data_IF_979953998795
#
_entry.id   IF_979953998795
#
_cell.length_a   1.000
_cell.length_b   1.000
_cell.length_c   1.000
_cell.angle_alpha   90.00
_cell.angle_beta   90.00
_cell.angle_gamma   90.00
#
_symmetry.space_group_name_H-M   'P 1'
#
loop_
_entity.id
_entity.type
_entity.pdbx_description
1 polymer ?
#
# COMPACT_ATOMS: atom_id res chain seq x y z
N UNK A 1 11.19 -21.80 -0.44
CA UNK A 1 10.49 -21.24 -1.52
C UNK A 1 9.23 -20.89 -0.87
N UNK A 2 8.62 -20.30 -0.95
CA UNK A 2 7.31 -19.80 -0.35
C UNK A 2 6.47 -20.28 -0.70
N UNK A 3 5.59 -21.13 0.14
CA UNK A 3 4.60 -21.73 -0.73
C UNK A 3 3.08 -20.44 -1.52
N UNK A 4 3.43 -20.86 -2.61
CA UNK A 4 2.51 -20.23 -3.85
C UNK A 4 0.84 -20.68 -3.94
N UNK A 5 0.43 -19.66 -2.38
CA UNK A 5 -1.18 -20.18 -2.57
C UNK A 5 -1.90 -19.19 -4.04
N UNK A 6 -2.57 -20.05 -4.94
CA UNK A 6 -2.60 -19.27 -6.15
C UNK A 6 -4.56 -17.92 -5.93
N UNK A 7 -4.77 -18.45 -4.24
CA UNK A 7 -5.24 -17.51 -3.93
C UNK A 7 -5.02 -16.88 -2.10
N UNK A 8 -5.61 -15.64 -1.97
CA UNK A 8 -5.63 -15.38 -0.61
C UNK A 8 -7.14 -14.53 -0.55
N UNK A 9 -7.93 -15.37 0.19
CA UNK A 9 -8.79 -14.91 0.81
C UNK A 9 -8.80 -14.68 2.15
N UNK A 10 -9.67 -12.89 2.49
CA UNK A 10 -9.92 -12.19 3.35
C UNK A 10 -10.90 -12.52 3.82
N UNK A 11 -11.29 -12.38 4.93
CA UNK A 11 -12.66 -12.76 5.62
C UNK A 11 -13.12 -12.09 6.71
N UNK A 12 -14.21 -11.23 6.90
CA UNK A 12 -14.76 -10.36 8.12
C UNK A 12 -15.05 -9.23 7.66
N UNK A 13 -15.16 -8.37 8.17
CA UNK A 13 -15.26 -7.04 8.02
C UNK A 13 -14.43 -5.84 7.35
N UNK A 14 -15.49 -5.40 5.86
CA UNK A 14 -14.76 -4.20 4.89
C UNK A 14 -15.50 -3.19 4.85
N UNK A 15 -14.78 -2.13 4.88
CA UNK A 15 -15.32 -0.85 4.97
C UNK A 15 -14.94 -0.28 3.57
N UNK A 16 -15.34 0.29 3.10
CA UNK A 16 -15.01 1.36 1.88
C UNK A 16 -16.47 2.54 1.38
N UNK A 17 -15.73 3.53 0.92
CA UNK A 17 -16.22 4.14 0.05
C UNK A 17 -16.59 3.80 -1.50
N UNK A 18 -18.98 3.49 -1.32
CA UNK A 18 -18.86 3.25 -2.25
C UNK A 18 -18.34 4.37 -3.95
N UNK A 19 -18.81 4.00 -5.23
CA UNK A 19 -18.81 5.32 -6.60
C UNK A 19 -19.98 6.14 -5.91
N UNK A 20 -18.76 7.67 -5.44
CA UNK A 20 -20.14 9.28 -5.33
C UNK A 20 -21.24 8.88 -6.78
N UNK A 21 -22.40 8.40 -6.33
CA UNK A 21 -23.81 8.80 -6.97
C UNK A 21 -23.69 10.54 -7.10
N UNK A 22 -23.96 11.14 -7.82
CA UNK A 22 -24.22 12.95 -8.12
C UNK A 22 -25.26 13.52 -7.18
N UNK A 23 -25.35 12.58 -6.85
CA UNK A 23 -26.55 13.19 -5.19
C UNK A 23 -26.10 13.88 -4.48
N UNK A 24 -27.23 15.20 -4.34
CA UNK A 24 -26.59 15.77 -2.94
C UNK A 24 -26.52 15.49 -1.76
N UNK A 25 -26.62 13.92 -1.26
CA UNK A 25 -26.83 13.56 -0.09
C UNK A 25 -25.39 13.54 0.07
N UNK A 26 -25.12 13.42 1.32
CA UNK A 26 -23.82 13.53 1.90
C UNK A 26 -23.48 11.61 1.82
N UNK A 27 -21.78 12.02 1.44
CA UNK A 27 -21.51 10.32 1.22
C UNK A 27 -21.49 9.08 2.35
N UNK A 28 -21.90 8.21 2.41
CA UNK A 28 -21.71 7.25 3.43
C UNK A 28 -20.74 5.86 3.13
N UNK A 29 -20.01 5.42 3.90
CA UNK A 29 -19.17 4.17 4.26
C UNK A 29 -20.34 2.75 4.07
N UNK A 30 -19.71 2.32 2.67
CA UNK A 30 -20.18 0.68 3.04
C UNK A 30 -19.49 0.09 3.99
N UNK A 31 -20.14 -0.82 4.78
CA UNK A 31 -19.58 -2.10 5.93
C UNK A 31 -20.61 -3.20 5.30
N UNK A 32 -19.29 -3.94 4.54
CA UNK A 32 -20.12 -5.52 4.69
C UNK A 32 -19.18 -6.65 5.71
N UNK A 33 -19.95 -7.34 5.52
CA UNK A 33 -19.15 -8.59 6.61
C UNK A 33 -19.24 -9.42 5.34
N UNK A 34 -18.41 -10.43 5.56
CA UNK A 34 -17.89 -11.48 4.32
C UNK A 34 -16.41 -11.90 4.07
N UNK A 35 -16.54 -12.58 2.35
CA UNK A 35 -15.29 -13.11 1.84
C UNK A 35 -14.95 -12.32 0.98
N UNK A 36 -13.32 -11.84 0.60
CA UNK A 36 -13.11 -11.15 -0.34
C UNK A 36 -11.89 -11.98 -0.63
N UNK A 37 -11.36 -12.87 -2.04
CA UNK A 37 -10.59 -13.36 -2.93
C UNK A 37 -9.84 -12.25 -3.85
N UNK A 38 -9.00 -12.68 -3.47
CA UNK A 38 -7.32 -12.16 -4.71
C UNK A 38 -6.96 -13.08 -5.00
N UNK A 39 -6.06 -12.66 -6.52
CA UNK A 39 -5.43 -13.87 -6.65
C UNK A 39 -4.38 -13.81 -6.72
N UNK A 40 -3.10 -14.52 -6.40
CA UNK A 40 -1.56 -13.94 -6.27
C UNK A 40 -0.86 -13.88 -7.65
N UNK A 41 -1.40 -14.36 -8.55
CA UNK A 41 -0.28 -14.01 -9.93
C UNK A 41 -0.90 -12.38 -10.01
N UNK A 42 -1.65 -11.71 -10.02
CA UNK A 42 -1.95 -10.32 -10.99
C UNK A 42 -2.74 -9.82 -9.78
N UNK A 43 -2.48 -10.00 -8.28
CA UNK A 43 -3.09 -9.29 -7.88
C UNK A 43 -4.39 -8.25 -7.37
N UNK A 44 -5.22 -9.06 -8.36
CA UNK A 44 -6.63 -8.50 -8.54
C UNK A 44 -7.77 -9.25 -7.56
N UNK A 45 -8.55 -8.35 -7.03
CA UNK A 45 -10.05 -9.12 -6.54
C UNK A 45 -10.80 -9.58 -7.78
N UNK A 46 -11.03 -11.47 -7.18
CA UNK A 46 -11.78 -11.64 -8.48
C UNK A 46 -13.02 -12.05 -7.96
N UNK A 47 -13.07 -11.67 -6.87
CA UNK A 47 -15.07 -11.95 -5.85
C UNK A 47 -15.00 -11.35 -5.14
N UNK A 48 -16.25 -11.48 -4.24
CA UNK A 48 -16.49 -11.36 -2.71
C UNK A 48 -17.95 -11.71 -3.04
N UNK A 49 -18.60 -12.89 -1.51
CA UNK A 49 -19.50 -12.80 -1.26
C UNK A 49 -19.75 -13.00 0.08
N UNK A 50 -20.82 -11.14 0.32
CA UNK A 50 -21.15 -11.23 1.74
C UNK A 50 -22.33 -11.79 2.52
N UNK A 51 -22.56 -13.14 2.15
CA UNK A 51 -23.18 -14.08 2.46
C UNK A 51 -22.16 -14.73 3.54
N UNK A 52 -21.00 -14.73 3.51
CA UNK A 52 -19.97 -15.51 4.66
C UNK A 52 -20.41 -15.15 5.53
N UNK A 53 -20.96 -15.32 7.19
CA UNK A 53 -21.51 -14.46 8.03
C UNK A 53 -20.27 -15.27 9.16
N UNK A 54 -20.15 -16.35 9.00
CA UNK A 54 -20.26 -17.72 9.97
C UNK A 54 -18.97 -18.92 9.76
N UNK A 55 -18.58 -19.09 11.02
CA UNK A 55 -17.69 -20.73 10.46
C UNK A 55 -18.35 -21.57 9.34
N UNK A 56 -19.71 -22.02 9.78
CA UNK A 56 -20.53 -22.77 8.92
C UNK A 56 -20.25 -22.34 7.26
N UNK A 57 -20.91 -21.17 7.10
CA UNK A 57 -21.14 -20.52 6.03
C UNK A 57 -19.68 -20.57 5.14
N UNK A 58 -18.16 -20.28 6.07
CA UNK A 58 -17.61 -19.73 5.26
C UNK A 58 -16.62 -21.31 5.01
N UNK A 59 -16.85 -22.34 5.75
CA UNK A 59 -16.62 -24.00 4.98
C UNK A 59 -17.28 -24.18 4.10
N UNK A 60 -18.77 -23.75 3.89
CA UNK A 60 -19.61 -23.95 2.59
C UNK A 60 -19.21 -23.18 1.49
N UNK A 61 -18.62 -21.85 1.96
CA UNK A 61 -17.93 -21.37 0.60
C UNK A 61 -16.48 -22.03 0.38
N UNK A 62 -15.36 -22.28 1.14
CA UNK A 62 -14.45 -23.08 0.51
C UNK A 62 -14.65 -24.54 -0.20
N UNK A 63 -15.67 -25.28 0.24
CA UNK A 63 -16.00 -26.40 -0.18
C UNK A 63 -16.59 -25.82 -1.55
N UNK A 64 -17.61 -24.71 -2.01
CA UNK A 64 -18.52 -24.79 -3.11
C UNK A 64 -16.95 -24.53 -4.14
N UNK A 65 -16.05 -24.09 -3.45
CA UNK A 65 -14.88 -23.21 -4.60
C UNK A 65 -14.12 -24.55 -4.25
N UNK A 66 -13.62 -25.70 -4.11
CA UNK A 66 -13.12 -27.00 -4.32
C UNK A 66 -11.69 -26.33 -3.66
N UNK A 67 -11.94 -25.91 -2.50
CA UNK A 67 -11.05 -25.03 -1.45
C UNK A 67 -10.71 -25.53 -0.64
N UNK A 68 -9.16 -25.52 -0.24
CA UNK A 68 -9.37 -25.87 1.45
C UNK A 68 -7.92 -24.89 2.26
N UNK A 69 -8.17 -24.52 3.48
CA UNK A 69 -7.39 -23.72 4.07
C UNK A 69 -6.19 -24.14 4.77
N UNK A 70 -5.21 -23.32 4.33
CA UNK A 70 -3.62 -23.72 4.05
C UNK A 70 -3.63 -24.11 5.80
N UNK A 71 -3.66 -23.23 6.85
CA UNK A 71 -3.79 -23.72 8.72
C UNK A 71 -4.77 -25.05 8.58
N UNK A 72 -5.60 -25.74 7.95
CA UNK A 72 -6.75 -26.77 8.54
C UNK A 72 -6.07 -27.98 8.53
N UNK A 73 -6.00 -27.95 9.64
CA UNK A 73 -5.59 -29.36 10.60
C UNK A 73 -7.02 -30.70 10.20
N UNK A 74 -6.91 -31.05 8.42
CA UNK A 74 -7.43 -32.13 7.85
C UNK A 74 -6.65 -33.31 7.12
N UNK A 75 -7.28 -34.34 7.76
CA UNK A 75 -6.53 -35.44 6.42
C UNK A 75 -6.70 -35.69 5.35
N UNK A 76 -5.43 -35.18 4.79
CA UNK A 76 -5.04 -35.41 3.40
C UNK A 76 -5.69 -36.78 2.68
N UNK A 77 -6.97 -36.50 2.38
CA UNK A 77 -8.03 -37.33 1.48
C UNK A 77 -7.85 -37.07 -0.02
N UNK A 78 -7.49 -37.24 -0.73
CA UNK A 78 -6.52 -37.42 -2.28
C UNK A 78 -7.56 -36.81 -2.98
N UNK A 79 -8.38 -35.64 -3.25
CA UNK A 79 -9.13 -35.09 -4.29
C UNK A 79 -8.12 -33.91 -4.21
N UNK A 80 -8.16 -33.06 -5.75
CA UNK A 80 -7.75 -32.19 -6.11
C UNK A 80 -8.17 -30.59 -5.68
N UNK A 81 -8.01 -30.65 -4.53
CA UNK A 81 -8.70 -29.44 -3.93
C UNK A 81 -7.27 -28.19 -3.69
N UNK A 82 -7.72 -26.93 -3.87
CA UNK A 82 -6.69 -25.72 -4.42
C UNK A 82 -6.40 -25.76 -2.46
N UNK A 83 -5.58 -25.69 -2.32
CA UNK A 83 -5.07 -24.53 -1.05
C UNK A 83 -4.86 -23.20 -1.46
N UNK A 84 -5.88 -23.14 -0.40
CA UNK A 84 -5.64 -20.76 -0.42
C UNK A 84 -4.75 -20.09 0.64
N UNK A 85 -4.31 -18.87 0.76
CA UNK A 85 -4.36 -18.56 2.30
C UNK A 85 -5.39 -17.90 2.82
N UNK A 86 -5.36 -18.20 3.90
CA UNK A 86 -6.85 -17.39 4.67
C UNK A 86 -6.66 -16.41 5.72
N UNK A 87 -6.34 -14.76 5.81
CA UNK A 87 -6.56 -13.70 6.60
C UNK A 87 -7.83 -13.69 7.17
N UNK A 88 -8.09 -13.46 8.43
CA UNK A 88 -9.14 -12.87 8.77
C UNK A 88 -9.18 -12.26 9.82
N UNK A 89 -10.09 -10.77 9.38
CA UNK A 89 -10.31 -9.66 11.16
C UNK A 89 -11.18 -10.03 11.77
N UNK A 90 -10.31 -9.73 13.01
CA UNK A 90 -10.87 -10.01 14.48
C UNK A 90 -11.97 -8.85 14.72
N UNK A 91 -13.44 -9.13 14.66
CA UNK A 91 -14.31 -8.48 14.85
C UNK A 91 -14.51 -7.75 16.42
N UNK A 92 -13.88 -8.79 17.17
CA UNK A 92 -14.28 -8.65 18.86
C UNK A 92 -13.13 -7.40 19.11
N UNK A 93 -12.23 -7.31 17.97
CA UNK A 93 -11.18 -6.64 18.52
C UNK A 93 -11.48 -5.08 17.64
N UNK A 94 -12.40 -5.35 16.88
CA UNK A 94 -12.82 -4.24 15.87
C UNK A 94 -11.66 -3.74 14.67
N UNK A 95 -11.24 -5.08 14.28
CA UNK A 95 -10.71 -5.48 12.93
C UNK A 95 -11.72 -4.72 11.98
N UNK A 96 -11.40 -4.66 10.81
CA UNK A 96 -11.66 -4.42 9.97
C UNK A 96 -10.68 -4.04 8.20
N UNK A 97 -11.33 -4.24 6.96
CA UNK A 97 -10.25 -4.26 6.02
C UNK A 97 -10.66 -2.90 5.32
N UNK A 98 -9.45 -1.97 4.92
CA UNK A 98 -10.41 -0.62 4.00
C UNK A 98 -9.30 -0.50 3.09
N UNK A 99 -9.39 -0.11 1.75
CA UNK A 99 -8.58 0.22 1.06
C UNK A 99 -7.43 1.35 1.33
N UNK A 100 -6.48 1.25 0.87
CA UNK A 100 -5.26 1.86 1.18
C UNK A 100 -5.70 3.38 0.49
N UNK A 101 -5.31 4.11 1.33
CA UNK A 101 -4.97 5.55 0.94
C UNK A 101 -4.29 5.79 -0.28
N UNK A 102 -4.89 7.10 -0.95
CA UNK A 102 -4.23 7.83 -1.73
C UNK A 102 -3.74 9.19 -1.60
N UNK A 103 -2.41 9.12 -1.61
CA UNK A 103 -1.69 10.78 -1.38
C UNK A 103 -1.64 10.74 -2.96
N UNK A 104 -2.06 11.94 -3.35
CA UNK A 104 -2.15 12.38 -4.64
C UNK A 104 -1.21 13.56 -4.48
N UNK A 105 -0.40 13.64 -3.67
CA UNK A 105 0.93 14.88 -3.40
C UNK A 105 1.87 14.91 -2.67
N UNK A 106 3.35 14.49 -2.87
CA UNK A 106 3.97 14.44 -1.97
C UNK A 106 5.66 14.68 -2.28
N UNK A 107 6.00 15.82 -1.32
CA UNK A 107 7.60 15.62 -1.70
C UNK A 107 8.54 14.82 -1.29
N UNK A 108 8.90 13.78 -1.71
CA UNK A 108 9.46 12.98 -0.97
C UNK A 108 11.34 13.28 -0.33
N UNK A 109 11.98 14.15 -1.26
CA UNK A 109 13.36 14.90 -1.09
C UNK A 109 13.09 15.84 0.78
N UNK A 110 11.30 16.39 0.74
CA UNK A 110 11.43 17.75 1.87
C UNK A 110 10.76 17.04 3.32
N UNK A 111 10.96 15.02 3.03
CA UNK A 111 10.34 14.43 4.39
C UNK A 111 11.20 15.09 5.60
N UNK A 112 12.61 15.13 5.51
CA UNK A 112 13.39 15.71 6.85
C UNK A 112 12.93 17.28 7.29
N UNK A 113 12.09 17.71 6.52
CA UNK A 113 11.74 18.76 6.90
C UNK A 113 10.29 19.40 7.77
N UNK A 114 9.90 17.82 7.22
CA UNK A 114 8.53 18.21 7.95
C UNK A 114 8.37 18.42 9.27
N UNK A 115 7.69 19.40 9.80
CA UNK A 115 7.28 20.41 10.95
C UNK A 115 8.67 21.62 10.75
N UNK A 116 9.37 21.61 10.02
CA UNK A 116 10.38 22.81 10.45
C UNK A 116 9.50 23.67 9.52
N UNK A 117 8.87 25.07 10.53
CA UNK A 117 8.37 26.05 10.23
C UNK A 117 8.14 26.63 11.06
N UNK A 118 8.77 28.38 10.53
CA UNK A 118 8.73 29.28 11.50
C UNK A 118 7.21 30.23 11.49
N UNK A 119 8.30 31.72 11.40
CA UNK A 119 7.41 32.92 11.24
C UNK A 119 7.10 33.23 9.80
N UNK A 120 8.35 32.52 8.92
CA UNK A 120 8.74 32.64 7.76
C UNK A 120 7.53 32.31 6.27
N UNK A 121 7.39 33.24 5.42
CA UNK A 121 6.60 33.04 4.14
C UNK A 121 7.21 31.93 3.38
N UNK A 122 5.77 31.82 2.76
CA UNK A 122 6.53 30.27 1.86
C UNK A 122 7.86 30.58 0.94
N UNK A 123 7.87 31.54 0.07
CA UNK A 123 9.24 31.75 -0.71
C UNK A 123 10.25 31.85 0.36
N UNK A 124 10.53 32.26 1.52
CA UNK A 124 11.73 32.04 2.75
C UNK A 124 11.94 30.90 2.87
N UNK A 125 10.43 30.07 3.42
CA UNK A 125 10.75 28.94 3.74
C UNK A 125 11.26 28.14 2.15
N UNK A 126 11.53 28.07 0.77
CA UNK A 126 11.55 27.08 -0.16
C UNK A 126 13.22 27.45 -0.22
N UNK A 127 13.52 29.27 0.24
CA UNK A 127 15.21 29.16 -0.10
C UNK A 127 15.58 28.42 1.20
N UNK A 128 15.27 28.90 2.68
CA UNK A 128 16.10 28.31 3.70
C UNK A 128 15.99 26.90 4.35
N UNK A 129 15.05 26.35 3.55
CA UNK A 129 14.63 24.76 3.99
C UNK A 129 15.05 23.99 2.53
N UNK A 130 13.94 24.38 2.03
CA UNK A 130 13.65 23.88 0.65
C UNK A 130 14.64 22.96 -0.64
N UNK A 131 14.86 24.26 -0.72
CA UNK A 131 16.54 24.08 -2.40
C UNK A 131 17.40 23.84 -1.47
N UNK A 132 17.76 23.67 -0.17
CA UNK A 132 19.24 23.33 0.45
C UNK A 132 18.57 22.20 0.10
N UNK A 133 18.02 21.21 0.87
CA UNK A 133 17.46 19.66 0.91
C UNK A 133 17.70 19.26 0.00
N UNK A 134 16.84 19.79 -1.19
CA UNK A 134 16.86 19.11 -2.64
C UNK A 134 18.09 19.15 -3.11
N UNK A 135 18.95 20.61 -3.47
CA UNK A 135 20.27 20.29 -3.99
C UNK A 135 21.34 18.90 -3.36
N UNK A 136 21.19 18.80 -2.12
CA UNK A 136 21.48 17.38 -1.37
C UNK A 136 21.47 15.92 -2.16
N UNK A 137 20.33 16.13 -2.89
CA UNK A 137 20.33 14.62 -3.88
C UNK A 137 21.30 14.99 -5.01
N UNK A 138 22.17 15.82 -5.73
CA UNK A 138 22.76 16.18 -6.88
C UNK A 138 24.34 15.00 -6.36
N UNK A 139 24.79 14.26 -6.83
CA UNK A 139 26.53 13.84 -6.67
C UNK A 139 26.96 15.28 -7.08
N UNK A 140 28.02 15.43 -6.45
CA UNK A 140 28.89 16.35 -6.60
C UNK A 140 29.99 16.09 -7.78
N UNK A 141 30.11 14.57 -7.94
CA UNK A 141 31.00 14.27 -9.34
C UNK A 141 29.84 14.14 -10.73
N UNK A 142 28.88 14.85 -10.93
CA UNK A 142 27.71 14.98 -11.92
C UNK A 142 26.95 16.68 -11.56
N UNK A 143 27.82 17.62 -11.86
CA UNK A 143 27.28 19.08 -11.70
C UNK A 143 26.21 18.84 -13.01
N UNK A 144 26.38 18.27 -14.24
CA UNK A 144 25.87 19.01 -15.32
C UNK A 144 23.81 17.88 -15.18
N UNK A 145 24.28 16.76 -14.32
CA UNK A 145 22.72 15.96 -14.25
C UNK A 145 23.09 15.09 -15.44
N UNK A 146 23.96 14.36 -15.62
CA UNK A 146 23.99 13.55 -16.76
C UNK A 146 23.60 12.31 -16.52
N UNK A 147 24.07 11.99 -15.25
CA UNK A 147 24.12 10.36 -14.78
C UNK A 147 22.46 10.14 -14.47
N UNK A 148 22.18 8.60 -14.73
CA UNK A 148 21.10 8.06 -14.54
C UNK A 148 21.22 6.98 -13.63
N UNK A 149 22.42 6.48 -13.02
CA UNK A 149 22.59 5.58 -12.26
C UNK A 149 21.74 5.85 -11.09
N UNK A 150 20.69 5.26 -10.22
CA UNK A 150 19.98 5.35 -9.14
C UNK A 150 21.33 5.33 -8.43
N UNK A 151 22.37 4.92 -8.17
CA UNK A 151 23.23 4.39 -7.40
C UNK A 151 24.10 5.61 -7.11
N UNK A 152 24.58 6.26 -8.33
CA UNK A 152 25.24 7.61 -8.16
C UNK A 152 24.52 9.04 -7.10
N UNK A 153 23.12 8.45 -6.57
CA UNK A 153 22.10 9.18 -5.51
C UNK A 153 23.14 9.15 -4.56
N UNK A 154 23.50 10.61 -3.71
CA UNK A 154 23.91 10.67 -2.18
C UNK A 154 22.76 9.26 -1.56
N UNK A 155 24.05 8.89 -0.30
CA UNK A 155 23.37 8.00 0.35
C UNK A 155 22.52 8.21 1.29
N UNK A 156 22.75 9.26 1.67
CA UNK A 156 21.52 9.94 2.64
C UNK A 156 20.25 10.47 1.71
N UNK A 157 20.14 10.94 0.60
CA UNK A 157 18.85 10.97 -0.46
C UNK A 157 18.50 9.73 -0.42
N UNK A 158 19.11 8.52 -0.50
CA UNK A 158 18.29 7.08 -0.41
C UNK A 158 18.03 6.51 0.72
N UNK A 159 18.10 6.89 1.52
CA UNK A 159 17.89 6.77 3.23
C UNK A 159 16.48 7.80 3.87
N UNK A 160 16.59 8.90 3.28
CA UNK A 160 15.18 10.02 3.13
C UNK A 160 14.11 9.22 2.57
N UNK A 161 14.24 7.97 0.64
CA UNK A 161 13.66 7.99 0.08
C UNK A 161 13.17 6.39 0.74
N UNK A 162 13.87 5.89 1.64
CA UNK A 162 13.22 4.14 2.22
C UNK A 162 12.81 4.72 3.49
N UNK A 163 12.89 5.85 4.28
CA UNK A 163 12.02 6.35 5.38
C UNK A 163 10.85 7.21 4.63
N UNK A 164 10.79 8.08 3.92
CA UNK A 164 9.29 8.58 3.66
C UNK A 164 8.33 7.21 3.14
N UNK A 165 8.82 5.87 2.10
CA UNK A 165 8.20 5.41 1.29
C UNK A 165 7.44 4.58 2.63
N UNK A 166 8.63 4.13 3.95
CA UNK A 166 8.03 3.11 5.09
C UNK A 166 6.98 3.69 5.55
N UNK A 167 7.22 5.02 6.18
CA UNK A 167 6.47 5.80 6.63
C UNK A 167 5.14 5.62 6.10
N UNK A 168 5.06 6.33 4.93
CA UNK A 168 3.52 6.72 4.02
C UNK A 168 3.08 5.02 4.21
N UNK A 169 3.67 4.00 3.71
CA UNK A 169 3.08 3.02 4.09
C UNK A 169 2.47 2.25 5.31
N UNK A 170 3.30 2.72 6.47
CA UNK A 170 2.92 2.57 7.71
C UNK A 170 1.36 3.14 8.23
N UNK A 171 1.16 3.99 7.80
CA UNK A 171 0.38 5.00 7.90
C UNK A 171 -1.11 4.78 6.53
N UNK A 172 -0.97 3.52 6.01
CA UNK A 172 -1.63 3.21 5.26
C UNK A 172 -2.01 3.53 3.86
N UNK A 173 -1.10 4.92 2.92
CA UNK A 173 -0.73 4.81 1.88
C UNK A 173 -0.39 3.69 1.35
N UNK A 174 -1.22 3.46 -0.12
CA UNK A 174 -0.82 2.43 -1.12
C UNK A 174 -0.65 2.88 -1.97
N UNK A 175 -0.92 4.33 -2.62
CA UNK A 175 -0.33 4.73 -4.07
C UNK A 175 0.04 6.07 -3.69
N UNK A 176 1.18 6.98 -3.80
CA UNK A 176 1.22 8.16 -3.76
C UNK A 176 1.65 8.87 -5.36
N UNK A 177 1.65 10.07 -5.12
CA UNK A 177 2.33 10.89 -6.27
C UNK A 177 3.55 11.92 -5.64
N UNK A 178 4.55 11.25 -6.12
CA UNK A 178 5.72 11.74 -5.46
C UNK A 178 6.30 13.18 -6.47
N UNK A 179 6.82 14.17 -5.66
CA UNK A 179 7.95 14.89 -6.29
C UNK A 179 9.16 14.08 -5.67
N UNK A 180 10.15 14.21 -6.83
CA UNK A 180 11.76 14.26 -6.34
C UNK A 180 12.34 15.15 -6.17
N UNK A 181 13.52 15.11 -7.02
CA UNK A 181 14.24 16.57 -7.30
C UNK A 181 14.52 16.78 -8.95
N UNK A 182 15.20 17.39 -9.02
CA UNK A 182 15.49 17.61 -10.39
C UNK A 182 16.87 16.89 -11.07
N UNK A 183 17.13 16.11 -9.85
CA UNK A 183 18.59 15.41 -10.12
C UNK A 183 17.72 13.89 -10.89
N UNK A 184 18.74 13.41 -11.78
CA UNK A 184 18.13 11.95 -12.66
C UNK A 184 17.94 10.73 -12.03
N UNK A 185 19.40 10.35 -11.06
CA UNK A 185 20.08 9.40 -10.47
C UNK A 185 18.76 9.20 -9.46
N UNK A 186 18.28 10.70 -8.42
CA UNK A 186 17.78 10.43 -7.34
C UNK A 186 16.17 10.27 -7.86
N UNK A 187 15.69 11.00 -9.06
CA UNK A 187 14.44 10.11 -9.54
C UNK A 187 14.10 9.02 -9.15
N UNK A 188 15.26 8.53 -10.54
CA UNK A 188 15.24 6.83 -10.57
C UNK A 188 15.29 6.11 -8.96
N UNK A 189 16.21 6.30 -7.88
CA UNK A 189 16.15 5.89 -7.40
C UNK A 189 15.00 5.55 -6.43
N UNK A 190 14.09 6.99 -6.28
CA UNK A 190 12.69 6.60 -5.63
C UNK A 190 11.97 5.96 -6.08
N UNK A 191 11.82 6.13 -7.93
CA UNK A 191 10.82 4.89 -8.70
C UNK A 191 11.69 3.49 -8.47
N UNK A 192 12.72 3.14 -7.97
CA UNK A 192 13.36 1.98 -7.97
C UNK A 192 12.76 1.10 -6.67
N UNK A 193 11.80 2.07 -5.75
CA UNK A 193 11.51 1.43 -4.65
C UNK A 193 10.30 0.51 -4.61
#
# INVERSE_FOLDING_TARGET
>A
MAMTYPYTVYRGTFIHHPRLNLSSAKPELARNQGALWVSSEDGRIKGYDWNVHDDASFQSFLSNHGWIAANAKTNKNSNSQTTVKVVESNDTRNEFFFPGFIDTHIHAPQFPNIGLFGSSGLLDWLDEYTFPVEASFGSKSDPNNEDTDPKDTPLEGLRVYDHVVARTLAHGTTCASYFATIHVPATNALAAL
#
